data_IF_640471407603
#
_entry.id   IF_640471407603
#
_cell.length_a   1.000
_cell.length_b   1.000
_cell.length_c   1.000
_cell.angle_alpha   90.00
_cell.angle_beta   90.00
_cell.angle_gamma   90.00
#
_symmetry.space_group_name_H-M   'P 1'
#
loop_
_entity.id
_entity.type
_entity.pdbx_description
1 polymer ?
#
# COMPACT_ATOMS: atom_id res chain seq x y z
N UNK A 1 -1.21 -81.15 -41.09
CA UNK A 1 -0.76 -80.15 -41.18
C UNK A 1 -1.25 -78.85 -40.56
N UNK A 2 -0.77 -78.35 -39.60
CA UNK A 2 -1.97 -77.39 -39.10
C UNK A 2 -0.84 -76.16 -38.88
N UNK A 3 -0.78 -75.09 -39.44
CA UNK A 3 -0.03 -73.61 -38.89
C UNK A 3 -0.76 -73.33 -37.81
N UNK A 4 -0.77 -72.68 -36.57
CA UNK A 4 -0.98 -71.74 -35.59
C UNK A 4 -0.61 -70.25 -35.84
N UNK A 5 -1.44 -69.45 -35.99
CA UNK A 5 -0.83 -68.46 -36.28
C UNK A 5 -1.03 -67.41 -34.81
N UNK A 6 -0.15 -66.70 -34.49
CA UNK A 6 0.14 -66.42 -33.10
C UNK A 6 -0.40 -64.46 -33.57
N UNK A 7 -0.92 -64.38 -33.08
CA UNK A 7 -1.41 -62.56 -33.26
C UNK A 7 -0.67 -62.03 -31.98
N UNK A 8 0.06 -61.14 -32.39
CA UNK A 8 1.00 -60.51 -31.08
C UNK A 8 0.32 -58.68 -30.72
N UNK A 9 -0.63 -58.89 -29.90
CA UNK A 9 -1.23 -57.91 -29.83
C UNK A 9 -0.37 -56.72 -28.89
N UNK A 10 -0.33 -55.77 -29.41
CA UNK A 10 0.92 -54.53 -29.13
C UNK A 10 0.26 -53.94 -28.34
N UNK A 11 0.24 -53.83 -26.62
CA UNK A 11 -0.54 -52.98 -25.93
C UNK A 11 0.60 -51.20 -25.63
N UNK A 12 -0.17 -50.61 -26.78
CA UNK A 12 0.30 -49.27 -26.14
C UNK A 12 -0.09 -48.35 -25.26
N UNK A 13 0.93 -48.41 -24.23
CA UNK A 13 0.27 -47.55 -22.89
C UNK A 13 0.74 -46.36 -22.85
N UNK A 14 -0.44 -45.18 -23.12
CA UNK A 14 -0.05 -43.86 -23.42
C UNK A 14 -0.45 -43.51 -22.10
N UNK A 15 0.46 -43.11 -21.78
CA UNK A 15 0.95 -42.00 -20.50
C UNK A 15 0.61 -40.49 -20.57
N UNK A 16 -1.06 -40.69 -19.83
CA UNK A 16 -1.41 -39.49 -20.06
C UNK A 16 -0.41 -38.49 -19.78
N UNK A 17 0.06 -37.59 -19.77
CA UNK A 17 0.61 -36.53 -18.74
C UNK A 17 -0.77 -35.87 -18.48
N UNK A 18 -1.20 -35.87 -16.93
CA UNK A 18 -2.06 -34.79 -16.70
C UNK A 18 -1.17 -33.77 -16.27
N UNK A 19 -0.89 -32.76 -17.25
CA UNK A 19 -0.94 -31.06 -17.02
C UNK A 19 -2.35 -30.79 -15.56
N UNK A 20 -1.30 -30.62 -14.13
CA UNK A 20 -2.06 -30.22 -13.61
C UNK A 20 -2.22 -28.46 -13.81
N UNK A 21 -3.32 -28.12 -14.50
CA UNK A 21 -3.09 -26.73 -14.33
C UNK A 21 -3.13 -25.88 -13.42
N UNK A 22 -2.48 -25.23 -12.70
CA UNK A 22 -2.93 -24.40 -11.47
C UNK A 22 -4.42 -23.84 -12.04
N UNK A 23 -5.31 -24.27 -10.60
CA UNK A 23 -6.71 -23.63 -10.88
C UNK A 23 -6.07 -22.65 -10.40
N UNK A 24 -7.34 -21.46 -11.18
CA UNK A 24 -7.42 -19.90 -10.61
C UNK A 24 -7.81 -19.83 -9.62
N UNK A 25 -7.39 -19.13 -8.72
CA UNK A 25 -7.46 -18.49 -7.80
C UNK A 25 -7.77 -17.40 -7.15
N UNK A 26 -9.19 -16.93 -6.43
CA UNK A 26 -8.99 -16.14 -5.94
C UNK A 26 -8.44 -15.07 -4.47
N UNK A 27 -7.50 -14.59 -4.96
CA UNK A 27 -7.03 -13.90 -3.39
C UNK A 27 -7.11 -12.83 -2.49
N UNK A 28 -7.67 -12.88 -1.46
CA UNK A 28 -8.16 -11.94 -0.72
C UNK A 28 -6.81 -10.77 0.18
N UNK A 29 -6.68 -9.94 -0.35
CA UNK A 29 -5.88 -9.13 0.29
C UNK A 29 -6.44 -7.61 0.99
N UNK A 30 -5.89 -7.91 1.78
CA UNK A 30 -6.02 -6.54 3.00
C UNK A 30 -4.99 -5.62 2.64
N UNK A 31 -5.19 -4.37 1.95
CA UNK A 31 -3.72 -3.33 1.95
C UNK A 31 -4.37 -1.91 2.28
N UNK A 32 -2.99 -1.63 2.97
CA UNK A 32 -3.31 -0.13 3.46
C UNK A 32 -3.05 0.62 1.95
N UNK A 33 -3.96 2.24 2.32
CA UNK A 33 -3.99 3.02 1.07
C UNK A 33 -2.48 3.92 0.52
N UNK A 34 -1.67 3.48 1.56
CA UNK A 34 -0.17 3.93 1.28
C UNK A 34 0.15 3.58 0.02
N UNK A 35 -0.04 2.45 -0.77
CA UNK A 35 0.51 1.77 -1.86
C UNK A 35 -0.51 1.47 -2.97
N UNK A 36 -1.92 2.18 -2.41
CA UNK A 36 -3.16 1.45 -3.34
C UNK A 36 -2.41 2.04 -5.14
N UNK A 37 -2.75 3.41 -5.27
CA UNK A 37 -2.02 3.67 -6.59
C UNK A 37 -1.21 2.75 -7.26
N UNK A 38 0.15 2.22 -6.63
CA UNK A 38 1.00 1.14 -7.06
C UNK A 38 0.60 -0.02 -7.42
N UNK A 39 -0.43 -0.86 -6.23
CA UNK A 39 -1.16 -2.04 -6.52
C UNK A 39 -2.14 -2.08 -7.32
N UNK A 40 -2.82 -1.16 -7.62
CA UNK A 40 -3.57 -1.07 -8.70
C UNK A 40 -3.65 -0.92 -9.96
N UNK A 41 -1.96 -0.78 -10.53
CA UNK A 41 -1.35 -0.80 -11.38
C UNK A 41 -0.36 -1.71 -11.98
N UNK A 42 -0.33 -2.70 -10.67
CA UNK A 42 0.31 -4.01 -10.89
C UNK A 42 -0.75 -4.96 -10.88
N UNK A 43 -1.73 -5.32 -10.18
CA UNK A 43 -2.97 -5.94 -10.17
C UNK A 43 -2.97 -6.48 -11.41
N UNK A 44 -3.20 -6.02 -12.61
CA UNK A 44 -3.34 -6.45 -13.93
C UNK A 44 -2.67 -7.04 -14.28
N UNK A 45 -1.16 -6.73 -14.32
CA UNK A 45 -0.45 -7.58 -14.68
C UNK A 45 0.25 -8.71 -13.54
N UNK A 46 0.00 -8.58 -12.67
CA UNK A 46 0.19 -9.69 -12.02
C UNK A 46 -1.40 -10.89 -12.36
N UNK A 47 -2.38 -10.92 -12.50
CA UNK A 47 -3.32 -11.59 -12.81
C UNK A 47 -3.51 -11.89 -14.42
N UNK A 48 -2.73 -11.56 -14.97
CA UNK A 48 -2.10 -11.89 -16.64
C UNK A 48 -1.33 -12.89 -16.71
N UNK A 49 -0.23 -13.02 -15.47
CA UNK A 49 0.93 -13.69 -15.84
C UNK A 49 0.71 -15.20 -14.69
N UNK A 50 -0.26 -15.12 -13.57
CA UNK A 50 -0.47 -15.83 -12.81
C UNK A 50 -1.54 -16.82 -12.99
N UNK A 51 -2.55 -16.09 -13.76
CA UNK A 51 -3.65 -16.93 -13.93
C UNK A 51 -5.01 -16.00 -12.66
N UNK A 52 -4.15 -15.93 -11.56
CA UNK A 52 -5.27 -15.85 -9.91
C UNK A 52 -5.49 -14.33 -10.32
N UNK A 53 -6.86 -13.96 -9.71
CA UNK A 53 -7.45 -13.20 -9.07
C UNK A 53 -7.21 -12.60 -7.90
N UNK A 54 -7.24 -10.86 -8.17
CA UNK A 54 -6.96 -10.05 -6.39
C UNK A 54 -8.42 -9.51 -6.40
N UNK A 55 -8.91 -9.64 -4.98
CA UNK A 55 -9.57 -8.84 -4.28
C UNK A 55 -9.36 -8.32 -3.14
N UNK A 56 -8.81 -6.45 -3.50
CA UNK A 56 -8.26 -5.95 -2.22
C UNK A 56 -9.27 -4.52 -2.08
N UNK A 57 -9.10 -5.46 -0.43
CA UNK A 57 -9.83 -4.39 0.08
C UNK A 57 -8.99 -3.41 0.66
N UNK A 58 -9.48 -2.13 0.71
CA UNK A 58 -8.50 -0.77 1.02
C UNK A 58 -8.92 -0.25 2.26
N UNK A 59 -8.29 0.34 3.22
CA UNK A 59 -7.97 0.64 4.28
C UNK A 59 -6.99 1.56 5.12
N UNK A 60 -6.77 1.96 5.91
CA UNK A 60 -5.93 2.56 6.64
C UNK A 60 -5.59 1.82 7.71
N UNK A 61 -3.99 1.50 7.72
CA UNK A 61 -3.59 0.31 8.73
C UNK A 61 -4.40 0.11 10.03
N UNK A 62 -4.98 0.81 10.62
CA UNK A 62 -5.44 0.79 12.01
C UNK A 62 -7.02 0.22 11.70
N UNK A 63 -7.43 0.69 10.61
CA UNK A 63 -8.44 0.13 10.27
C UNK A 63 -8.72 -1.40 9.89
N UNK A 64 -7.79 -1.97 8.99
CA UNK A 64 -7.23 -2.69 8.70
C UNK A 64 -7.29 -4.17 10.13
N UNK A 65 -6.21 -3.90 10.71
CA UNK A 65 -5.84 -4.20 11.92
C UNK A 65 -7.18 -4.54 12.88
N UNK A 66 -8.05 -3.50 12.93
CA UNK A 66 -9.22 -3.58 14.07
C UNK A 66 -10.13 -4.64 13.00
N UNK A 67 -10.42 -4.55 11.74
CA UNK A 67 -11.01 -5.37 10.93
C UNK A 67 -10.77 -6.86 11.35
N UNK A 68 -9.76 -7.48 10.96
CA UNK A 68 -8.48 -8.95 11.37
C UNK A 68 -8.91 -9.11 13.10
N UNK A 69 -8.50 -8.06 14.07
CA UNK A 69 -9.01 -8.35 15.25
C UNK A 69 -10.36 -8.93 15.55
N UNK A 70 -11.48 -8.29 14.91
CA UNK A 70 -12.81 -8.74 14.99
C UNK A 70 -13.23 -10.45 13.74
N UNK A 71 -12.16 -10.97 13.57
CA UNK A 71 -12.41 -12.14 13.11
C UNK A 71 -12.07 -12.16 11.73
N UNK A 72 -12.32 -10.82 10.74
CA UNK A 72 -11.84 -10.48 9.35
C UNK A 72 -10.44 -11.49 9.05
N UNK A 73 -11.11 -11.82 7.69
CA UNK A 73 -9.77 -13.35 7.10
C UNK A 73 -9.52 -12.61 6.16
N UNK A 74 -7.77 -12.62 5.61
CA UNK A 74 -7.32 -12.07 3.89
C UNK A 74 -6.53 -13.38 3.97
N UNK A 75 -6.02 -13.37 2.59
CA UNK A 75 -4.83 -13.87 2.33
C UNK A 75 -3.72 -13.87 2.41
N UNK A 76 -3.63 -12.49 1.96
CA UNK A 76 -2.51 -11.58 1.87
C UNK A 76 -2.91 -10.00 2.69
N UNK A 77 -1.71 -10.27 4.06
CA UNK A 77 -2.09 -8.53 4.13
C UNK A 77 -0.57 -7.91 4.10
N UNK A 78 -1.38 -6.38 3.28
CA UNK A 78 -0.06 -5.69 2.81
C UNK A 78 -0.71 -4.13 3.74
N UNK A 79 0.47 -4.05 4.76
CA UNK A 79 0.24 -2.81 6.37
C UNK A 79 1.78 -2.33 6.08
N UNK A 80 1.75 -1.48 7.43
CA UNK A 80 2.90 -1.02 7.65
C UNK A 80 3.67 -1.78 8.33
N UNK A 81 4.95 -1.79 8.36
CA UNK A 81 5.87 -2.76 9.01
C UNK A 81 5.29 -2.96 10.65
N UNK A 82 5.41 -1.90 11.16
CA UNK A 82 4.97 -2.43 12.56
C UNK A 82 3.53 -2.68 12.87
N UNK A 83 2.49 -2.71 12.07
CA UNK A 83 1.01 -3.38 11.89
C UNK A 83 1.15 -4.78 11.75
N UNK A 84 1.59 -5.17 10.74
CA UNK A 84 2.06 -6.53 9.91
C UNK A 84 2.71 -7.34 11.17
N UNK A 85 3.95 -6.49 12.09
CA UNK A 85 4.05 -7.41 13.26
C UNK A 85 3.55 -7.59 14.18
N UNK A 86 2.75 -6.87 14.51
CA UNK A 86 1.51 -6.94 15.66
C UNK A 86 1.14 -8.44 14.91
N UNK A 87 0.45 -7.90 13.60
CA UNK A 87 -0.81 -9.23 13.66
C UNK A 87 -0.31 -10.51 13.16
N UNK A 88 1.37 -10.49 13.07
CA UNK A 88 1.92 -11.76 13.30
C UNK A 88 2.25 -12.05 15.25
N UNK A 89 2.64 -11.37 15.98
CA UNK A 89 2.17 -11.81 17.32
C UNK A 89 1.20 -11.98 18.14
N UNK A 90 0.23 -11.73 17.27
CA UNK A 90 -1.26 -12.11 17.66
C UNK A 90 -2.17 -13.34 16.98
N UNK A 91 -0.98 -13.45 16.32
CA UNK A 91 -0.83 -14.78 15.38
C UNK A 91 -2.06 -14.90 14.04
N UNK A 92 -2.80 -13.32 13.67
CA UNK A 92 -3.01 -13.61 12.35
C UNK A 92 -2.43 -13.15 11.03
N UNK A 93 -1.06 -13.06 11.41
CA UNK A 93 0.00 -12.96 10.30
C UNK A 93 0.78 -14.29 10.40
N UNK A 94 1.05 -15.35 9.37
CA UNK A 94 1.81 -16.60 9.53
C UNK A 94 3.45 -15.74 9.50
N UNK A 95 3.79 -15.98 10.71
CA UNK A 95 5.88 -15.74 11.01
C UNK A 95 6.52 -16.13 9.75
N UNK A 96 7.46 -15.41 9.96
CA UNK A 96 8.35 -15.82 8.48
C UNK A 96 7.98 -15.41 6.99
N UNK A 97 6.94 -15.03 6.93
CA UNK A 97 6.15 -14.94 5.91
C UNK A 97 5.89 -13.16 5.15
N UNK A 98 6.40 -12.30 6.21
CA UNK A 98 6.90 -11.17 6.34
C UNK A 98 7.95 -10.57 5.25
N UNK A 99 7.84 -9.65 3.90
CA UNK A 99 8.73 -8.58 2.89
C UNK A 99 8.00 -7.58 3.55
N UNK A 100 9.10 -7.14 3.43
CA UNK A 100 9.28 -5.26 3.23
C UNK A 100 9.38 -4.81 1.58
N UNK A 101 8.98 -4.31 0.78
CA UNK A 101 8.95 -4.02 -0.29
C UNK A 101 8.98 -2.94 -0.84
N UNK A 102 8.30 -2.13 -0.30
CA UNK A 102 8.59 -0.54 -0.56
C UNK A 102 8.27 0.44 0.92
N UNK A 103 9.15 1.21 0.55
CA UNK A 103 8.63 2.67 1.50
C UNK A 103 8.40 4.27 0.69
N UNK A 104 8.00 5.05 1.55
CA UNK A 104 7.43 5.81 1.25
C UNK A 104 7.43 6.98 2.49
N UNK A 105 8.16 8.67 1.92
CA UNK A 105 8.03 9.37 2.87
C UNK A 105 6.90 10.29 2.93
N UNK A 106 6.27 10.98 3.85
CA UNK A 106 5.38 12.63 3.42
C UNK A 106 5.72 13.22 2.17
N UNK A 107 5.19 13.77 1.69
CA UNK A 107 5.00 15.14 0.43
C UNK A 107 3.51 16.08 1.27
N UNK A 108 4.61 17.56 1.06
CA UNK A 108 3.60 18.81 0.91
C UNK A 108 3.17 18.90 -0.54
N UNK A 109 2.28 19.08 -0.69
CA UNK A 109 1.29 19.74 -1.97
C UNK A 109 1.04 21.25 -1.71
N UNK A 110 0.55 21.59 -2.80
CA UNK A 110 -0.21 22.43 -2.98
C UNK A 110 -0.69 22.70 -4.64
N UNK A 111 -2.17 23.37 -4.58
CA UNK A 111 -2.67 23.13 -6.02
C UNK A 111 -1.54 23.84 -7.03
N UNK A 112 -1.93 23.15 -8.36
CA UNK A 112 -1.29 23.44 -9.51
C UNK A 112 -1.28 24.61 -10.00
N UNK A 113 0.08 25.42 -10.37
CA UNK A 113 0.38 26.81 -10.52
C UNK A 113 -0.11 27.96 -9.32
N UNK A 114 -0.55 27.38 -7.87
CA UNK A 114 -0.12 28.17 -6.94
C UNK A 114 0.95 28.58 -6.53
N UNK A 115 1.81 29.70 -5.65
CA UNK A 115 2.47 29.85 -4.94
C UNK A 115 3.08 28.64 -4.47
N UNK A 116 4.40 28.32 -4.53
CA UNK A 116 5.34 27.51 -3.97
C UNK A 116 5.89 28.35 -2.35
N UNK A 117 5.74 28.17 -1.59
CA UNK A 117 6.00 28.54 0.03
C UNK A 117 7.39 27.94 -0.04
N UNK A 118 8.15 27.91 0.89
CA UNK A 118 9.54 27.71 1.20
C UNK A 118 9.17 26.82 2.62
N UNK A 119 9.48 25.22 2.30
CA UNK A 119 9.41 24.52 3.28
C UNK A 119 10.79 23.50 3.49
N UNK A 120 12.21 24.10 2.79
CA UNK A 120 13.19 23.66 3.07
C UNK A 120 14.30 23.23 4.56
N UNK A 121 13.34 24.04 5.45
CA UNK A 121 14.32 24.45 6.69
C UNK A 121 13.20 23.98 8.07
N UNK A 122 12.87 23.55 8.97
CA UNK A 122 12.06 23.41 9.77
C UNK A 122 11.28 24.70 10.40
N UNK A 123 11.83 26.17 10.38
CA UNK A 123 11.23 27.30 10.84
C UNK A 123 10.69 27.57 9.49
N UNK A 124 11.19 27.53 8.11
CA UNK A 124 10.43 27.89 7.13
C UNK A 124 9.22 27.23 6.94
N UNK A 125 9.34 25.52 6.86
CA UNK A 125 7.95 24.78 7.19
C UNK A 125 7.14 25.19 8.21
N UNK A 126 7.50 25.54 9.18
CA UNK A 126 6.97 26.05 10.63
C UNK A 126 5.98 27.25 9.87
N UNK A 127 6.59 28.38 9.77
CA UNK A 127 5.94 29.64 9.12
C UNK A 127 4.96 29.20 7.88
N UNK A 128 5.59 28.81 7.24
CA UNK A 128 4.55 28.12 5.54
C UNK A 128 3.31 27.33 6.37
N UNK A 129 3.29 26.33 7.81
CA UNK A 129 1.80 25.84 7.88
C UNK A 129 1.38 27.05 8.92
N UNK A 130 1.96 28.08 9.43
CA UNK A 130 0.94 28.99 9.96
C UNK A 130 0.51 29.98 9.38
N UNK A 131 0.89 29.92 8.12
CA UNK A 131 0.76 31.41 7.25
C UNK A 131 -0.47 30.71 6.32
N UNK A 132 -0.74 29.37 6.15
CA UNK A 132 -2.06 28.90 5.34
C UNK A 132 -3.07 28.97 5.89
N UNK A 133 -3.81 29.32 4.97
CA UNK A 133 -5.30 29.68 5.38
C UNK A 133 -6.43 28.19 6.26
N UNK A 134 -5.77 27.48 5.09
CA UNK A 134 -6.15 25.55 5.38
C UNK A 134 -5.00 24.99 5.08
N UNK A 135 -5.52 23.70 6.10
CA UNK A 135 -4.63 22.92 6.03
C UNK A 135 -5.12 21.47 5.75
N UNK A 136 -5.14 20.68 4.56
CA UNK A 136 -5.48 19.20 4.84
C UNK A 136 -4.66 18.18 5.09
N UNK A 137 -5.00 16.98 5.63
CA UNK A 137 -3.77 15.74 6.43
C UNK A 137 -5.09 14.74 6.66
N UNK A 138 -5.29 14.06 6.69
CA UNK A 138 -5.14 12.42 7.12
C UNK A 138 -6.05 12.53 8.18
N UNK A 139 -6.94 12.46 9.08
CA UNK A 139 -7.93 12.93 10.45
C UNK A 139 -7.03 11.53 11.55
N UNK A 140 -5.81 12.01 12.24
CA UNK A 140 -5.18 10.87 13.07
C UNK A 140 -6.21 10.12 14.13
N UNK A 141 -7.49 10.81 14.26
CA UNK A 141 -8.24 9.51 14.78
C UNK A 141 -8.67 8.41 13.73
N UNK A 142 -8.82 8.52 12.81
CA UNK A 142 -9.15 6.79 12.05
C UNK A 142 -7.46 6.25 11.53
N UNK A 143 -6.16 6.78 12.57
CA UNK A 143 -5.26 5.92 12.92
C UNK A 143 -4.50 6.02 11.06
N UNK A 144 -4.80 6.50 10.34
CA UNK A 144 -3.69 6.77 8.86
C UNK A 144 -2.14 7.10 9.27
N UNK A 145 -0.51 6.24 8.87
CA UNK A 145 0.30 6.60 9.89
C UNK A 145 0.59 8.37 9.66
N UNK A 146 0.56 8.79 8.32
CA UNK A 146 1.04 10.24 7.55
C UNK A 146 0.04 11.06 9.05
N UNK A 147 -1.34 11.04 8.91
CA UNK A 147 -2.43 12.21 10.10
C UNK A 147 -1.62 11.82 11.44
N UNK A 148 -1.47 10.68 11.81
CA UNK A 148 -1.19 10.28 13.19
C UNK A 148 0.34 10.80 13.49
N UNK A 149 1.34 10.59 12.76
CA UNK A 149 2.73 11.45 12.86
C UNK A 149 2.61 12.77 12.75
N UNK A 150 2.02 13.57 11.51
CA UNK A 150 2.00 14.89 11.41
C UNK A 150 1.44 15.67 12.70
N UNK A 151 -0.05 14.99 12.90
CA UNK A 151 -0.24 15.48 14.40
C UNK A 151 0.63 15.47 15.59
N UNK A 152 1.04 14.66 16.08
CA UNK A 152 2.55 14.65 16.69
C UNK A 152 4.04 15.84 16.30
N UNK A 153 4.36 15.66 14.98
CA UNK A 153 5.17 16.82 14.43
C UNK A 153 4.68 18.13 15.09
N UNK A 154 2.79 18.48 14.89
CA UNK A 154 2.57 19.61 15.19
C UNK A 154 2.43 20.09 16.58
N UNK A 155 2.19 18.96 17.52
CA UNK A 155 2.74 19.38 18.81
C UNK A 155 4.39 19.46 19.32
N UNK A 156 5.14 18.64 18.78
CA UNK A 156 6.99 18.69 19.18
C UNK A 156 7.31 20.38 18.60
N UNK A 157 6.47 20.76 17.55
CA UNK A 157 6.46 22.64 17.20
C UNK A 157 6.15 23.21 17.70
N UNK A 158 4.95 22.95 18.62
CA UNK A 158 4.08 24.19 19.24
C UNK A 158 3.21 25.06 19.21
N UNK A 159 2.80 23.94 17.37
CA UNK A 159 1.32 24.39 17.03
C UNK A 159 0.16 23.94 16.69
N UNK A 160 -0.12 22.90 17.22
CA UNK A 160 -0.53 21.93 17.19
C UNK A 160 -2.41 22.76 17.15
N UNK A 161 -2.71 23.55 18.14
CA UNK A 161 -3.96 24.53 18.63
C UNK A 161 -4.04 25.27 16.92
N UNK A 162 -3.03 25.76 16.72
CA UNK A 162 -3.46 26.94 15.72
C UNK A 162 -3.64 25.95 14.58
N UNK A 163 -3.10 24.89 14.00
CA UNK A 163 -3.67 24.07 12.76
C UNK A 163 -4.41 23.37 13.36
N UNK A 164 -4.77 22.51 13.99
CA UNK A 164 -6.58 22.47 14.35
C UNK A 164 -7.64 23.01 13.72
N UNK A 165 -7.56 24.20 14.57
CA UNK A 165 -8.45 25.52 14.29
C UNK A 165 -8.49 26.05 12.44
N UNK A 166 -7.69 25.29 11.74
CA UNK A 166 -8.23 25.05 9.93
C UNK A 166 -7.62 23.81 9.67
N UNK A 167 -7.70 22.87 10.11
CA UNK A 167 -7.93 21.41 9.56
C UNK A 167 -8.71 21.52 9.01
N UNK A 168 -8.61 20.61 7.69
CA UNK A 168 -9.21 19.86 7.02
C UNK A 168 -8.90 18.81 6.62
N UNK A 169 -10.03 17.44 7.08
CA UNK A 169 -10.02 16.50 7.05
C UNK A 169 -10.87 15.51 5.58
N UNK A 170 -9.88 14.85 4.97
CA UNK A 170 -10.52 14.29 3.71
C UNK A 170 -11.75 13.02 4.45
N UNK A 171 -12.65 12.62 3.53
CA UNK A 171 -13.09 10.96 3.89
C UNK A 171 -12.50 9.84 4.91
N UNK A 172 -13.07 9.38 5.83
CA UNK A 172 -11.71 7.65 6.08
C UNK A 172 -11.32 7.33 4.40
N UNK A 173 -9.96 7.06 4.72
CA UNK A 173 -9.35 6.85 3.84
C UNK A 173 -9.36 7.66 2.46
N UNK A 174 -9.84 8.85 2.46
CA UNK A 174 -9.80 9.94 1.19
C UNK A 174 -8.14 10.50 1.64
N UNK A 175 -8.14 10.86 0.37
CA UNK A 175 -6.82 11.87 -0.19
C UNK A 175 -7.14 12.87 -0.08
N UNK A 176 -6.15 13.80 1.03
CA UNK A 176 -6.14 15.14 1.82
C UNK A 176 -6.04 15.88 0.21
N UNK A 177 -4.94 15.40 -0.94
CA UNK A 177 -4.89 16.84 -1.79
C UNK A 177 -5.86 16.97 -2.50
N UNK A 178 -7.12 16.23 -2.59
CA UNK A 178 -8.68 16.40 -2.89
C UNK A 178 -8.77 17.91 -2.40
N UNK A 179 -8.83 18.53 -1.17
CA UNK A 179 -9.18 19.61 -0.85
C UNK A 179 -8.37 20.67 -1.57
N UNK A 180 -7.22 20.03 -1.71
CA UNK A 180 -6.24 21.52 -2.30
C UNK A 180 -6.85 21.77 -3.79
N UNK A 181 -7.05 20.51 -4.31
CA UNK A 181 -7.50 21.00 -5.32
C UNK A 181 -8.77 21.47 -5.58
N UNK A 182 -10.33 20.87 -4.68
CA UNK A 182 -10.97 22.02 -4.63
C UNK A 182 -11.13 23.30 -4.19
N UNK A 183 -9.71 23.55 -3.67
CA UNK A 183 -9.79 24.59 -2.85
C UNK A 183 -10.37 25.23 -1.12
N UNK A 184 -10.37 24.34 -0.86
CA UNK A 184 -10.83 23.58 0.78
C UNK A 184 -9.21 24.43 1.60
N UNK A 185 -8.23 23.73 0.83
CA UNK A 185 -6.95 23.70 1.72
C UNK A 185 -5.92 24.66 0.96
N UNK A 186 -5.01 25.35 1.54
CA UNK A 186 -3.95 25.86 0.51
C UNK A 186 -2.83 24.98 0.63
N UNK A 187 -2.69 23.85 1.23
CA UNK A 187 -1.56 22.54 1.12
C UNK A 187 -2.43 21.61 1.98
N UNK A 188 -1.57 20.31 1.24
CA UNK A 188 -2.07 19.14 1.72
C UNK A 188 -0.80 18.38 2.20
N UNK A 189 -0.59 17.48 3.39
CA UNK A 189 0.28 16.67 3.77
C UNK A 189 -0.31 15.22 4.12
N UNK A 190 0.39 14.41 3.34
CA UNK A 190 -0.13 12.91 3.41
C UNK A 190 1.18 12.40 2.78
N UNK A 191 1.09 10.99 2.49
CA UNK A 191 2.18 9.91 2.16
C UNK A 191 2.28 10.19 0.36
N UNK A 192 3.54 10.14 0.38
CA UNK A 192 3.88 11.19 -0.77
C UNK A 192 2.97 10.15 -2.17
N UNK A 193 2.85 8.70 -2.43
CA UNK A 193 1.78 8.15 -3.58
C UNK A 193 0.75 8.23 -3.07
N UNK A 194 -0.06 8.82 -1.96
CA UNK A 194 -1.33 9.09 -1.88
C UNK A 194 -1.38 10.94 -2.79
N UNK A 195 -0.48 11.71 -2.50
CA UNK A 195 -1.00 12.83 -2.91
C UNK A 195 -0.91 12.99 -4.51
N UNK A 196 0.09 12.45 -4.73
CA UNK A 196 0.48 11.70 -6.16
C UNK A 196 -0.15 11.39 -6.95
N UNK A 197 -1.22 10.44 -6.73
CA UNK A 197 -1.94 10.20 -7.21
C UNK A 197 -3.43 11.13 -7.43
N UNK A 198 -3.31 12.27 -6.97
CA UNK A 198 -4.64 13.57 -7.51
C UNK A 198 -3.61 14.37 -8.64
N UNK A 199 -4.75 14.32 -9.68
CA UNK A 199 -4.13 15.25 -10.45
C UNK A 199 -4.91 16.53 -10.25
N UNK A 200 -3.90 17.86 -10.75
CA UNK A 200 -4.18 18.73 -10.24
C UNK A 200 -3.05 19.87 -9.10
N UNK A 201 -1.99 19.00 -8.45
CA UNK A 201 -1.19 19.76 -7.73
C UNK A 201 0.14 19.66 -7.87
N UNK A 202 0.71 20.62 -7.23
CA UNK A 202 2.45 20.62 -7.63
C UNK A 202 2.98 19.88 -5.93
N UNK A 203 3.92 19.32 -5.87
CA UNK A 203 4.61 19.11 -4.81
C UNK A 203 5.80 19.81 -4.81
N UNK A 204 6.07 20.41 -3.74
CA UNK A 204 6.36 21.58 -2.70
C UNK A 204 7.61 20.23 -2.40
N UNK A 205 7.58 19.08 -1.64
CA UNK A 205 8.88 18.13 -1.41
C UNK A 205 8.52 17.68 -0.08
N UNK A 206 9.52 16.55 0.61
CA UNK A 206 9.15 16.08 1.91
C UNK A 206 9.01 17.34 3.23
N UNK A 207 8.26 17.04 4.35
CA UNK A 207 8.92 18.09 5.30
C UNK A 207 10.24 17.97 5.68
N UNK A 208 10.79 18.33 6.05
CA UNK A 208 12.40 19.01 6.65
C UNK A 208 12.66 17.85 7.73
N UNK A 209 13.88 17.30 7.40
CA UNK A 209 14.37 16.31 8.83
C UNK A 209 13.12 15.49 9.38
N UNK A 210 13.35 15.79 10.38
CA UNK A 210 12.78 15.21 11.25
C UNK A 210 11.08 14.77 11.19
N UNK A 211 10.61 15.86 10.79
CA UNK A 211 9.29 16.13 10.23
C UNK A 211 8.54 14.88 8.95
N UNK A 212 9.48 14.54 8.15
CA UNK A 212 9.19 13.17 7.40
C UNK A 212 9.42 12.38 7.88
N UNK A 213 7.93 11.58 7.94
CA UNK A 213 8.57 10.24 8.03
C UNK A 213 8.52 9.35 7.25
N UNK A 214 9.29 8.07 7.35
CA UNK A 214 9.83 6.88 6.16
C UNK A 214 8.36 5.72 6.51
N UNK A 215 7.44 5.53 6.32
CA UNK A 215 6.68 4.42 6.09
C UNK A 215 7.25 3.42 5.50
N UNK A 216 7.74 1.98 6.33
CA UNK A 216 8.00 0.66 5.45
C UNK A 216 6.65 0.35 5.15
N UNK A 217 5.96 -0.58 3.55
CA UNK A 217 5.11 -1.23 3.26
C UNK A 217 6.10 -2.83 3.69
N UNK A 218 4.68 -3.69 4.25
CA UNK A 218 5.34 -5.05 4.52
C UNK A 218 4.29 -5.71 3.72
N UNK A 219 4.48 -6.58 3.00
CA UNK A 219 3.24 -7.83 2.70
C UNK A 219 3.98 -9.00 3.84
N UNK A 220 2.31 -9.94 4.38
CA UNK A 220 2.35 -11.23 4.78
C UNK A 220 1.37 -12.10 4.46
N UNK A 221 1.55 -13.38 4.58
CA UNK A 221 0.53 -14.36 4.59
C UNK A 221 -0.81 -14.05 5.79
N UNK A 222 -1.78 -14.55 5.79
CA UNK A 222 -2.86 -14.68 6.70
C UNK A 222 -2.74 -16.22 7.28
N UNK A 223 -3.01 -16.23 8.76
CA UNK A 223 -2.52 -17.36 9.12
C UNK A 223 -3.56 -18.63 8.48
N UNK A 224 -4.47 -18.26 8.20
CA UNK A 224 -5.61 -19.22 7.63
C UNK A 224 -5.91 -19.07 6.07
N UNK A 225 -4.95 -18.74 5.10
CA UNK A 225 -4.99 -18.79 3.53
C UNK A 225 -5.21 -19.91 3.24
N UNK A 226 -6.25 -20.24 2.12
CA UNK A 226 -6.59 -21.82 2.17
C UNK A 226 -5.79 -21.86 0.67
N UNK A 227 -5.36 -20.25 0.14
CA UNK A 227 -4.67 -19.92 -1.04
C UNK A 227 -3.52 -20.08 -1.31
N UNK A 228 -2.50 -20.40 -0.07
CA UNK A 228 -0.95 -20.26 -0.05
C UNK A 228 0.05 -20.05 -1.37
N UNK A 229 -0.37 -20.93 -2.05
CA UNK A 229 0.58 -20.65 -3.43
C UNK A 229 0.35 -19.48 -4.08
N UNK A 230 -0.52 -19.21 -4.53
CA UNK A 230 -1.66 -18.07 -4.94
C UNK A 230 -1.03 -16.82 -4.20
N UNK A 231 -1.58 -16.96 -3.18
CA UNK A 231 -0.73 -15.08 -2.33
C UNK A 231 0.38 -15.53 -1.84
N UNK A 232 0.93 -16.30 -1.72
CA UNK A 232 2.73 -16.65 -1.78
C UNK A 232 3.46 -15.96 -3.26
N UNK A 233 2.43 -16.17 -4.83
CA UNK A 233 2.95 -15.73 -5.48
C UNK A 233 2.71 -14.15 -5.69
N UNK A 234 1.78 -13.80 -5.45
CA UNK A 234 1.83 -12.15 -5.58
C UNK A 234 2.56 -11.87 -4.39
N UNK A 235 3.03 -11.86 -3.16
CA UNK A 235 4.35 -11.55 -2.44
C UNK A 235 5.50 -11.18 -3.09
N UNK A 236 5.58 -12.88 -4.20
CA UNK A 236 7.02 -12.38 -4.59
C UNK A 236 6.81 -11.64 -6.50
N UNK A 237 5.45 -11.22 -6.84
CA UNK A 237 5.66 -10.12 -7.83
C UNK A 237 5.61 -9.44 -7.30
N UNK A 238 5.31 -8.23 -5.95
CA UNK A 238 5.72 -7.11 -5.43
C UNK A 238 7.60 -7.01 -5.18
N UNK A 239 8.15 -7.96 -5.44
CA UNK A 239 9.26 -7.82 -4.94
C UNK A 239 10.04 -7.83 -6.45
N UNK A 240 9.09 -8.04 -7.87
CA UNK A 240 10.37 -7.96 -9.10
C UNK A 240 10.55 -6.50 -9.49
N UNK A 241 11.40 -6.50 -10.45
CA UNK A 241 11.92 -5.28 -11.09
C UNK A 241 10.78 -4.42 -11.71
N UNK A 242 9.97 -5.30 -12.39
CA UNK A 242 8.48 -4.40 -12.98
C UNK A 242 7.67 -3.74 -11.77
N UNK A 243 7.52 -4.43 -10.73
CA UNK A 243 7.03 -3.56 -9.46
C UNK A 243 7.62 -2.47 -8.74
N UNK A 244 9.59 -2.99 -8.81
CA UNK A 244 10.26 -1.43 -8.87
C UNK A 244 10.00 -0.40 -9.27
N UNK A 245 9.84 -0.52 -10.75
CA UNK A 245 9.44 0.40 -11.57
C UNK A 245 8.44 1.44 -11.65
N UNK A 246 7.39 0.32 -11.28
CA UNK A 246 5.74 1.01 -11.03
C UNK A 246 5.82 1.95 -9.45
N UNK A 247 6.70 1.31 -8.62
CA UNK A 247 7.05 1.87 -6.97
C UNK A 247 7.74 3.29 -7.72
N UNK A 248 8.46 3.49 -8.24
CA UNK A 248 9.29 4.64 -8.88
C UNK A 248 8.19 5.51 -8.95
N UNK A 249 7.53 5.09 -10.17
CA UNK A 249 6.73 6.50 -11.04
C UNK A 249 5.30 6.53 -9.81
N UNK A 250 5.12 5.86 -8.93
CA UNK A 250 4.02 6.45 -7.86
C UNK A 250 4.77 6.46 -6.62
N UNK A 251 5.84 7.55 -6.61
CA UNK A 251 6.57 8.46 -5.14
C UNK A 251 6.50 7.22 -4.04
N UNK A 252 6.79 5.76 -4.42
CA UNK A 252 7.53 4.61 -3.76
C UNK A 252 8.88 4.39 -3.66
N UNK A 253 9.78 3.87 -2.95
CA UNK A 253 11.10 3.49 -2.73
C UNK A 253 11.10 1.74 -2.69
N UNK A 254 11.21 1.28 -3.95
CA UNK A 254 11.64 -0.55 -3.60
C UNK A 254 12.36 -0.70 -2.44
N UNK A 255 12.34 -1.56 -2.09
CA UNK A 255 12.73 -2.23 -0.54
C UNK A 255 13.85 -3.83 -1.46
N UNK A 256 14.95 -3.49 -1.73
CA UNK A 256 15.10 -4.82 -2.04
C UNK A 256 15.82 -5.59 -0.88
N UNK A 257 16.01 -7.18 -1.25
CA UNK A 257 16.26 -7.86 0.09
C UNK A 257 18.18 -7.57 -0.21
#
# INVERSE_FOLDING_TARGET
MSMSKFFLCNLVVVCGVSASGAQAAQVQVYSTIGVQSALEALAPAFERVSGHKLHITWGTAAVLVKRLQSGDKADVLVLTEQSLDAMVKEGRAQAGSQVNFASSGMAVVVKQGAAKPDISTPEAYKQTLLQARAIAYSNPAFGGASGVFFAKTLAQMGIASAIEAKAKFPPPSGNAAVLVVSGEADLAIQQEPEVLAVSGVDLLGPPPGAYNNITTYTAGLGTDTAVKEAATSWIAFLQTPEAAAVYLQKGLKAMRR
#
